data_IF_577378182835
#
_entry.id   IF_577378182835
#
_cell.length_a   1.000
_cell.length_b   1.000
_cell.length_c   1.000
_cell.angle_alpha   90.00
_cell.angle_beta   90.00
_cell.angle_gamma   90.00
#
_symmetry.space_group_name_H-M   'P 1'
#
loop_
_entity.id
_entity.type
_entity.pdbx_description
1 polymer ?
#
# COMPACT_ATOMS: atom_id res chain seq x y z
N UNK A 1 -36.54 56.57 1.83
CA UNK A 1 -35.62 55.67 1.33
C UNK A 1 -34.49 55.47 2.05
N UNK A 2 -34.23 54.26 2.57
CA UNK A 2 -33.33 53.70 3.25
C UNK A 2 -31.73 53.93 2.62
N UNK A 3 -31.06 55.18 3.34
CA UNK A 3 -29.48 54.68 3.60
C UNK A 3 -28.75 53.83 4.25
N UNK A 4 -27.61 53.14 4.18
CA UNK A 4 -26.51 53.39 4.92
C UNK A 4 -25.47 52.61 4.81
N UNK A 5 -24.53 52.25 3.75
CA UNK A 5 -23.12 51.94 4.47
C UNK A 5 -22.90 51.67 5.27
N UNK A 6 -22.35 50.59 5.95
CA UNK A 6 -21.91 49.77 7.33
C UNK A 6 -20.78 48.90 6.92
N UNK A 7 -19.81 49.00 6.22
CA UNK A 7 -18.33 48.30 5.91
C UNK A 7 -17.05 49.18 7.32
N UNK A 8 -16.58 48.59 7.96
CA UNK A 8 -15.34 48.86 9.04
C UNK A 8 -16.04 49.97 10.05
N UNK A 9 -15.08 49.26 11.14
CA UNK A 9 -14.88 49.74 12.70
C UNK A 9 -15.87 48.49 13.62
N UNK A 10 -14.94 47.39 13.61
CA UNK A 10 -15.57 46.83 15.01
C UNK A 10 -14.13 45.94 14.68
N UNK A 11 -12.88 46.47 15.14
CA UNK A 11 -11.81 46.60 16.01
C UNK A 11 -11.23 47.46 16.64
N UNK A 12 -10.76 47.20 17.91
CA UNK A 12 -10.22 48.05 19.12
C UNK A 12 -10.87 49.56 19.89
N UNK A 13 -10.52 48.98 20.88
CA UNK A 13 -11.28 49.69 22.16
C UNK A 13 -12.37 48.54 22.74
N UNK A 14 -12.14 47.50 23.55
CA UNK A 14 -11.35 46.86 24.40
C UNK A 14 -9.84 48.33 24.37
N UNK A 15 -10.22 48.89 25.43
CA UNK A 15 -9.14 49.94 26.15
C UNK A 15 -10.47 50.73 27.25
N UNK A 16 -10.01 51.09 28.57
CA UNK A 16 -11.18 51.67 28.68
C UNK A 16 -12.44 50.75 29.23
N UNK A 17 -12.57 50.43 30.14
CA UNK A 17 -12.14 50.23 31.76
C UNK A 17 -12.86 51.82 32.40
N UNK A 18 -13.70 51.38 33.13
CA UNK A 18 -14.18 52.37 33.81
C UNK A 18 -14.94 53.35 33.53
N UNK A 19 -16.38 53.66 34.95
CA UNK A 19 -16.98 54.57 34.86
C UNK A 19 -18.75 54.34 34.80
N UNK A 20 -19.78 54.21 35.32
CA UNK A 20 -21.13 53.93 35.57
C UNK A 20 -21.11 52.83 35.76
N UNK A 21 -21.42 51.96 36.78
CA UNK A 21 -22.62 52.59 37.42
C UNK A 21 -22.91 51.17 39.05
N UNK A 22 -22.63 51.35 40.03
CA UNK A 22 -22.92 51.54 40.98
C UNK A 22 -24.50 51.31 41.25
N UNK A 23 -24.73 50.56 42.53
CA UNK A 23 -25.58 50.61 43.64
C UNK A 23 -26.98 49.92 43.01
N UNK A 24 -27.18 48.74 43.39
CA UNK A 24 -27.78 48.47 44.49
C UNK A 24 -28.01 47.18 45.32
N UNK A 25 -27.25 47.21 46.37
CA UNK A 25 -27.96 47.29 47.68
C UNK A 25 -29.41 46.70 48.24
N UNK A 26 -29.19 45.85 49.09
CA UNK A 26 -29.57 45.72 50.45
C UNK A 26 -29.84 44.10 50.80
N UNK A 27 -28.92 43.74 52.03
CA UNK A 27 -29.48 44.09 53.25
C UNK A 27 -30.26 42.75 53.94
N UNK A 28 -30.08 42.02 54.51
CA UNK A 28 -29.13 42.43 56.02
C UNK A 28 -28.68 41.37 56.87
N UNK A 29 -28.08 41.34 57.98
CA UNK A 29 -26.62 40.56 58.53
C UNK A 29 -27.11 39.47 60.09
N UNK A 30 -26.45 38.92 60.33
CA UNK A 30 -25.60 38.68 62.04
C UNK A 30 -24.59 38.01 61.56
N UNK A 31 -23.69 38.43 62.24
CA UNK A 31 -22.98 38.95 63.35
C UNK A 31 -22.23 38.10 64.53
N UNK A 32 -20.94 37.98 64.23
CA UNK A 32 -19.76 38.08 65.52
C UNK A 32 -19.10 36.66 65.66
N UNK A 33 -18.15 36.29 65.58
CA UNK A 33 -17.00 37.05 65.88
C UNK A 33 -15.79 36.12 66.05
N UNK A 34 -13.92 36.31 66.11
CA UNK A 34 -13.44 36.45 65.00
C UNK A 34 -12.08 34.81 65.15
N UNK A 35 -11.45 35.03 64.45
CA UNK A 35 -9.53 34.17 64.65
C UNK A 35 -9.12 33.70 63.82
N UNK A 36 -8.31 34.25 63.35
CA UNK A 36 -6.74 33.72 62.78
C UNK A 36 -6.68 32.62 61.46
N UNK A 37 -6.43 32.76 60.13
CA UNK A 37 -5.23 32.32 59.72
C UNK A 37 -4.57 31.06 59.65
N UNK A 38 -4.72 29.85 59.20
CA UNK A 38 -3.45 28.77 58.68
C UNK A 38 -3.95 28.50 57.73
N UNK A 39 -3.17 28.34 56.53
CA UNK A 39 -2.71 27.16 55.47
C UNK A 39 -3.81 26.70 54.75
N UNK A 40 -3.73 27.11 53.34
CA UNK A 40 -2.60 27.41 52.06
C UNK A 40 -2.24 25.68 52.48
N UNK A 41 -3.16 25.13 52.33
CA UNK A 41 -2.76 22.98 51.95
C UNK A 41 -3.75 22.06 51.68
N UNK A 42 -4.28 22.67 50.76
CA UNK A 42 -5.51 21.72 50.06
C UNK A 42 -4.94 21.23 48.68
N UNK A 43 -4.19 22.01 48.12
CA UNK A 43 -4.37 21.62 46.62
C UNK A 43 -2.58 20.34 46.21
N UNK A 44 -2.21 19.95 46.97
CA UNK A 44 -0.90 19.27 46.68
C UNK A 44 -1.81 17.96 47.37
N UNK A 45 -2.32 17.26 46.44
CA UNK A 45 -2.83 15.74 46.77
C UNK A 45 -3.65 15.21 45.17
N UNK A 46 -2.56 15.77 44.09
CA UNK A 46 -2.54 14.66 42.90
C UNK A 46 -1.15 13.70 44.28
N UNK A 47 -1.95 12.33 43.96
CA UNK A 47 -1.09 11.52 43.91
C UNK A 47 0.24 11.16 42.36
N UNK A 48 1.41 11.78 43.10
CA UNK A 48 2.41 10.78 42.22
C UNK A 48 2.09 9.49 42.10
N UNK A 49 1.31 9.17 41.19
CA UNK A 49 1.91 7.70 40.70
C UNK A 49 2.39 8.04 40.15
N UNK A 50 3.99 7.50 40.30
CA UNK A 50 4.50 7.04 39.35
C UNK A 50 4.82 6.41 38.25
N UNK A 51 4.38 7.41 37.30
CA UNK A 51 4.07 7.02 35.97
C UNK A 51 5.26 5.70 35.43
N UNK A 52 4.79 4.57 35.07
CA UNK A 52 5.78 3.69 34.85
C UNK A 52 6.17 4.24 33.66
N UNK A 53 7.16 4.04 33.37
CA UNK A 53 8.28 4.52 31.81
C UNK A 53 7.27 3.52 31.20
N UNK A 54 7.05 4.03 29.80
CA UNK A 54 6.17 3.50 28.62
C UNK A 54 4.93 3.38 28.74
N UNK A 55 4.22 3.37 29.77
CA UNK A 55 2.85 3.69 29.88
C UNK A 55 1.73 4.57 28.84
N UNK A 56 1.03 4.53 27.91
CA UNK A 56 0.40 5.13 26.79
C UNK A 56 -0.44 5.96 27.76
N UNK A 57 -0.70 7.39 27.73
CA UNK A 57 -1.76 8.06 27.73
C UNK A 57 -2.14 8.73 27.26
N UNK A 58 -3.32 9.20 26.88
CA UNK A 58 -3.91 10.04 25.84
C UNK A 58 -3.88 11.52 26.22
N UNK A 59 -3.60 12.35 25.50
CA UNK A 59 -3.65 13.69 25.85
C UNK A 59 -4.47 14.50 25.05
N UNK A 60 -5.73 14.39 25.21
CA UNK A 60 -6.94 15.21 24.71
C UNK A 60 -6.80 16.65 24.31
N UNK A 61 -5.96 17.36 25.11
CA UNK A 61 -5.79 18.59 23.77
C UNK A 61 -5.04 18.00 22.79
N UNK A 62 -4.09 17.38 22.84
CA UNK A 62 -3.22 17.16 21.59
C UNK A 62 -4.21 16.54 20.21
N UNK A 63 -4.89 15.55 20.87
CA UNK A 63 -5.33 14.71 20.20
C UNK A 63 -6.80 15.37 19.52
N UNK A 64 -7.26 16.55 19.72
CA UNK A 64 -8.20 17.17 19.78
C UNK A 64 -8.04 18.15 18.31
N UNK A 65 -6.59 19.03 18.59
CA UNK A 65 -6.08 19.73 17.75
C UNK A 65 -5.20 18.93 16.89
N UNK A 66 -4.95 17.48 16.86
CA UNK A 66 -4.19 16.76 15.82
C UNK A 66 -5.91 16.31 14.79
N UNK A 67 -7.01 16.35 15.18
CA UNK A 67 -8.00 15.65 14.35
C UNK A 67 -8.59 16.71 13.89
N UNK A 68 -8.34 18.13 13.88
CA UNK A 68 -8.16 19.78 12.98
C UNK A 68 -7.69 19.54 11.61
N UNK A 69 -6.43 18.59 11.96
CA UNK A 69 -5.40 18.36 10.43
C UNK A 69 -5.41 17.06 10.27
N UNK A 70 -5.29 16.05 10.55
CA UNK A 70 -5.31 15.06 10.13
C UNK A 70 -6.58 14.12 10.41
N UNK A 71 -6.33 13.07 9.49
CA UNK A 71 -7.49 11.90 9.50
C UNK A 71 -7.22 10.82 10.33
N UNK A 72 -8.32 10.27 11.17
CA UNK A 72 -8.15 9.60 12.09
C UNK A 72 -7.29 8.29 11.58
N UNK A 73 -6.86 7.36 11.38
CA UNK A 73 -6.99 5.51 10.68
C UNK A 73 -8.18 5.09 10.74
N UNK A 74 -8.77 5.16 9.67
CA UNK A 74 -9.91 3.99 9.49
C UNK A 74 -9.45 2.52 10.34
N UNK A 75 -10.64 2.01 11.04
CA UNK A 75 -9.99 0.45 11.93
C UNK A 75 -10.03 -0.63 10.10
N UNK A 76 -9.45 -1.35 10.53
CA UNK A 76 -9.52 -2.91 9.98
C UNK A 76 -10.89 -3.49 9.68
N UNK A 77 -11.15 -3.63 8.83
CA UNK A 77 -13.06 -3.68 8.46
C UNK A 77 -12.76 -5.14 7.25
N UNK A 78 -13.67 -6.06 8.13
CA UNK A 78 -14.17 -7.37 6.56
C UNK A 78 -12.62 -7.75 6.58
N UNK A 79 -12.10 -8.59 7.76
CA UNK A 79 -10.94 -9.30 7.22
C UNK A 79 -11.18 -10.53 7.56
N UNK A 80 -11.33 -11.43 6.23
CA UNK A 80 -11.24 -12.65 6.60
C UNK A 80 -9.74 -13.74 6.41
N UNK A 81 -9.09 -13.39 6.91
CA UNK A 81 -7.62 -14.10 7.03
C UNK A 81 -6.59 -13.09 7.85
N UNK A 82 -5.41 -13.95 8.56
CA UNK A 82 -4.70 -13.54 9.66
C UNK A 82 -3.48 -14.47 9.37
N UNK A 83 -2.56 -14.10 9.30
CA UNK A 83 -1.12 -14.46 9.13
C UNK A 83 -0.37 -13.50 9.75
N UNK A 84 0.26 -14.50 10.83
CA UNK A 84 1.79 -14.00 12.08
C UNK A 84 0.88 -12.93 13.06
N UNK A 85 -0.28 -13.56 12.98
CA UNK A 85 -1.35 -12.49 13.93
C UNK A 85 -2.40 -13.26 14.56
N UNK A 86 -3.06 -12.74 15.62
CA UNK A 86 -4.34 -13.46 16.43
C UNK A 86 -5.37 -12.51 15.26
N UNK A 87 -6.33 -13.38 15.07
CA UNK A 87 -7.91 -12.91 14.57
C UNK A 87 -8.62 -12.01 15.00
N UNK A 88 -7.90 -10.83 16.25
CA UNK A 88 -8.62 -9.93 17.00
C UNK A 88 -7.39 -9.02 17.01
N UNK A 89 -6.83 -8.80 15.79
CA UNK A 89 -6.00 -7.60 15.35
C UNK A 89 -6.36 -6.03 15.13
N UNK A 90 -6.48 -5.29 15.52
CA UNK A 90 -7.00 -3.95 15.22
C UNK A 90 -6.11 -2.86 15.71
N UNK A 91 -6.19 -1.90 14.77
CA UNK A 91 -5.51 -0.41 14.86
C UNK A 91 -5.34 0.41 16.14
N UNK A 92 -6.68 0.43 16.43
CA UNK A 92 -6.67 0.81 18.32
C UNK A 92 -5.97 -0.08 19.11
N UNK A 93 -5.73 -1.20 19.56
CA UNK A 93 -4.82 -1.88 19.77
C UNK A 93 -3.27 -1.59 19.98
N UNK A 94 -2.51 -0.57 18.61
CA UNK A 94 -1.40 -0.18 18.57
C UNK A 94 -1.30 1.40 18.93
N UNK A 95 -3.00 1.95 19.57
CA UNK A 95 -2.22 3.48 20.54
C UNK A 95 -1.39 3.22 21.49
N UNK A 96 -0.28 4.15 21.17
CA UNK A 96 0.89 3.93 22.14
C UNK A 96 2.10 3.67 20.74
N UNK A 97 1.87 3.05 19.86
CA UNK A 97 2.75 2.91 18.68
C UNK A 97 2.74 3.40 17.27
N UNK A 98 3.94 3.66 17.12
CA UNK A 98 3.39 4.17 15.31
C UNK A 98 3.03 2.56 14.54
N UNK A 99 1.96 3.20 13.37
CA UNK A 99 1.43 2.10 12.99
C UNK A 99 1.87 2.47 11.18
N UNK A 100 2.54 1.26 10.38
CA UNK A 100 2.41 1.21 9.09
C UNK A 100 1.73 0.26 8.32
N UNK A 101 0.63 0.85 7.38
CA UNK A 101 -0.17 0.18 6.92
C UNK A 101 0.44 0.22 5.70
N UNK A 102 0.51 -1.38 5.08
CA UNK A 102 0.93 -1.44 3.52
C UNK A 102 0.04 -1.88 3.14
N UNK A 103 -0.69 -1.02 1.80
CA UNK A 103 -1.42 -2.17 0.73
C UNK A 103 -1.23 -2.62 0.21
N UNK A 104 -1.19 -4.13 -0.50
CA UNK A 104 -0.27 -4.61 -0.92
C UNK A 104 -1.04 -6.45 -1.51
N UNK A 105 -0.57 -6.85 -2.54
CA UNK A 105 -0.78 -8.34 -3.37
C UNK A 105 0.31 -8.95 -3.61
N UNK A 106 0.51 -10.37 -3.39
CA UNK A 106 1.61 -10.80 -3.95
C UNK A 106 1.76 -11.07 -4.93
N UNK A 107 1.51 -10.84 -6.47
CA UNK A 107 1.41 -11.20 -7.40
C UNK A 107 2.03 -9.67 -8.29
N UNK A 108 1.77 -8.79 -7.68
CA UNK A 108 2.48 -7.32 -7.67
C UNK A 108 3.63 -7.38 -7.68
N UNK A 109 4.51 -6.96 -9.01
CA UNK A 109 5.82 -6.80 -8.63
C UNK A 109 6.07 -5.10 -8.09
N UNK A 110 5.71 -4.27 -8.10
CA UNK A 110 5.73 -3.23 -7.45
C UNK A 110 5.65 -3.18 -5.75
N UNK A 111 4.85 -4.34 -5.57
CA UNK A 111 4.51 -4.54 -4.13
C UNK A 111 5.87 -5.54 -3.55
N UNK A 112 6.44 -6.22 -4.45
CA UNK A 112 7.69 -6.98 -4.46
C UNK A 112 8.72 -6.56 -3.85
N UNK A 113 9.04 -5.34 -4.97
CA UNK A 113 10.53 -4.65 -5.02
C UNK A 113 9.95 -3.63 -3.86
N UNK A 114 8.86 -3.61 -3.15
CA UNK A 114 8.88 -2.62 -1.86
C UNK A 114 9.75 -3.82 -0.77
N UNK A 115 9.35 -5.11 -0.38
CA UNK A 115 9.55 -6.14 0.46
C UNK A 115 10.87 -5.76 1.26
N UNK A 116 11.91 -5.64 0.62
CA UNK A 116 13.29 -5.75 1.11
C UNK A 116 13.13 -4.50 2.01
N UNK A 117 12.65 -2.95 1.75
CA UNK A 117 12.43 -2.14 3.02
C UNK A 117 11.62 -2.13 3.59
N UNK A 118 10.33 -2.38 4.04
CA UNK A 118 9.54 -2.80 5.02
C UNK A 118 10.05 -4.03 5.85
N UNK A 119 10.73 -5.29 5.31
CA UNK A 119 11.33 -6.26 6.31
C UNK A 119 12.74 -5.12 7.17
N UNK A 120 13.38 -4.48 6.37
CA UNK A 120 14.75 -3.65 7.10
C UNK A 120 14.32 -2.60 8.10
N UNK A 121 12.69 -2.35 7.78
CA UNK A 121 11.93 -1.47 8.70
C UNK A 121 11.40 -2.49 10.13
N UNK A 122 10.66 -3.31 9.49
CA UNK A 122 10.37 -3.99 10.72
C UNK A 122 11.61 -4.61 11.13
N UNK A 123 12.80 -5.21 11.36
CA UNK A 123 14.06 -5.95 11.49
C UNK A 123 14.11 -4.61 12.55
N UNK A 124 14.19 -3.45 12.41
CA UNK A 124 15.00 -2.29 12.75
C UNK A 124 14.13 -1.43 13.71
N UNK A 125 13.07 -1.32 13.79
CA UNK A 125 12.04 -0.61 14.41
C UNK A 125 11.17 -1.46 15.34
N UNK A 126 10.74 -2.61 15.29
CA UNK A 126 9.75 -3.03 15.81
C UNK A 126 9.62 -3.07 17.43
N UNK A 127 10.76 -3.51 17.87
CA UNK A 127 11.26 -3.12 19.18
C UNK A 127 11.35 -1.60 19.76
N UNK A 128 11.05 -0.59 18.84
CA UNK A 128 11.51 0.78 18.88
C UNK A 128 9.73 1.16 18.99
N UNK A 129 8.62 0.34 19.00
CA UNK A 129 7.56 1.20 18.65
C UNK A 129 6.69 1.25 17.40
N UNK A 130 7.48 0.79 16.14
CA UNK A 130 6.77 0.68 14.71
C UNK A 130 6.33 -0.59 15.16
N UNK A 131 5.11 -0.77 13.99
CA UNK A 131 4.56 -1.93 13.68
C UNK A 131 3.69 -1.66 12.72
N UNK A 132 3.94 -2.85 11.78
CA UNK A 132 3.65 -2.83 10.34
C UNK A 132 2.56 -3.92 10.22
N UNK A 133 1.55 -3.40 8.90
CA UNK A 133 0.25 -4.66 9.23
C UNK A 133 0.14 -4.47 7.56
N UNK A 134 0.88 -5.85 6.89
CA UNK A 134 0.47 -6.21 5.26
C UNK A 134 -1.10 -6.13 5.48
N UNK A 135 -1.65 -5.29 4.56
CA UNK A 135 -3.13 -5.35 4.32
C UNK A 135 -3.11 -6.08 2.78
N UNK A 136 -3.19 -7.38 2.78
CA UNK A 136 -3.67 -8.81 1.48
C UNK A 136 -4.62 -7.63 0.91
N UNK A 137 -4.93 -6.91 -0.27
CA UNK A 137 -5.89 -6.62 -0.84
C UNK A 137 -5.59 -7.42 -2.20
N UNK A 138 -6.75 -8.95 -2.58
CA UNK A 138 -6.57 -8.92 -3.90
C UNK A 138 -6.51 -8.75 -5.16
N UNK A 139 -5.22 -8.77 -6.03
CA UNK A 139 -5.94 -7.60 -7.83
C UNK A 139 -6.82 -9.28 -8.60
N UNK A 140 -6.46 -10.65 -8.16
CA UNK A 140 -6.99 -11.37 -9.18
C UNK A 140 -7.65 -12.35 -8.22
N UNK A 141 -8.60 -13.03 -8.84
CA UNK A 141 -9.57 -13.83 -7.70
C UNK A 141 -8.41 -15.10 -6.82
N UNK A 142 -7.58 -15.51 -7.75
CA UNK A 142 -6.59 -16.76 -7.44
C UNK A 142 -6.20 -16.00 -5.67
N UNK A 143 -6.13 -15.04 -5.27
CA UNK A 143 -5.36 -14.01 -4.69
C UNK A 143 -6.12 -14.06 -3.61
N UNK A 144 -7.31 -14.29 -3.28
CA UNK A 144 -8.34 -14.45 -2.45
C UNK A 144 -8.43 -15.78 -1.35
N UNK A 145 -7.36 -16.93 -1.90
CA UNK A 145 -7.84 -18.07 -1.22
C UNK A 145 -6.08 -17.95 -0.50
N UNK A 146 -6.73 -18.99 1.17
CA UNK A 146 -5.61 -18.16 2.14
C UNK A 146 -4.66 -18.55 1.77
N UNK A 147 -4.46 -19.91 1.10
CA UNK A 147 -3.06 -20.73 1.30
C UNK A 147 -1.98 -20.38 -0.02
N UNK A 148 -2.81 -19.34 -0.77
CA UNK A 148 -1.63 -18.85 -1.26
C UNK A 148 -1.56 -17.38 -1.01
N UNK A 149 -2.03 -16.93 -0.04
CA UNK A 149 -1.05 -15.46 0.43
C UNK A 149 -0.37 -16.20 1.63
N UNK A 150 -0.56 -17.11 2.40
CA UNK A 150 0.13 -17.40 3.40
C UNK A 150 1.56 -18.15 2.41
N UNK A 151 1.52 -18.92 1.95
CA UNK A 151 2.83 -19.53 1.31
C UNK A 151 3.84 -17.79 0.23
N UNK A 152 2.42 -17.01 -0.20
CA UNK A 152 3.68 -16.15 -0.72
C UNK A 152 4.21 -15.04 0.61
N UNK A 153 3.91 -15.02 1.80
CA UNK A 153 4.14 -15.05 3.36
C UNK A 153 5.59 -15.42 3.26
N UNK A 154 5.22 -16.96 3.53
CA UNK A 154 6.45 -17.61 3.87
C UNK A 154 8.06 -17.54 3.19
N UNK A 155 7.55 -17.39 1.79
CA UNK A 155 8.34 -17.46 -0.03
C UNK A 155 9.09 -15.79 0.20
N UNK A 156 8.29 -14.73 0.64
CA UNK A 156 8.97 -13.40 0.88
C UNK A 156 9.29 -13.45 2.32
N UNK A 157 9.01 -14.19 3.16
CA UNK A 157 10.11 -13.67 4.33
C UNK A 157 9.35 -12.59 5.04
N UNK A 158 8.02 -12.46 5.04
CA UNK A 158 7.39 -11.60 5.72
C UNK A 158 7.08 -12.20 7.19
N UNK A 159 7.10 -11.12 8.72
CA UNK A 159 6.90 -11.60 9.51
C UNK A 159 6.43 -10.68 10.23
N UNK A 160 6.27 -9.61 10.12
CA UNK A 160 5.20 -9.06 10.55
C UNK A 160 3.43 -8.86 9.97
N UNK A 161 2.60 -8.70 10.83
CA UNK A 161 1.03 -8.89 10.81
C UNK A 161 0.48 -8.82 9.27
N UNK A 162 -0.16 -9.79 8.49
CA UNK A 162 -0.70 -9.36 7.44
C UNK A 162 -2.36 -10.32 7.67
N UNK A 163 -3.30 -9.21 7.48
CA UNK A 163 -4.10 -9.24 7.09
C UNK A 163 -4.65 -9.50 5.64
N UNK A 164 -5.81 -10.53 5.12
CA UNK A 164 -6.54 -10.55 3.83
C UNK A 164 -8.24 -9.72 4.03
N UNK A 165 -8.19 -8.66 3.01
CA UNK A 165 -9.16 -8.11 2.62
C UNK A 165 -9.80 -8.19 1.43
N UNK A 166 -10.08 -9.10 1.23
CA UNK A 166 -10.52 -10.03 0.36
C UNK A 166 -12.22 -9.37 -0.39
N UNK A 167 -12.61 -8.49 0.45
CA UNK A 167 -14.03 -8.06 0.49
C UNK A 167 -13.78 -6.42 -0.46
N UNK A 168 -12.37 -5.99 -0.21
CA UNK A 168 -11.89 -4.78 -0.13
C UNK A 168 -12.78 -3.74 0.95
N UNK A 169 -13.24 -4.37 2.09
CA UNK A 169 -13.99 -2.94 3.27
C UNK A 169 -12.62 -2.26 4.24
N UNK A 170 -11.37 -2.72 3.87
CA UNK A 170 -10.01 -2.02 4.35
C UNK A 170 -10.12 -0.89 3.44
N UNK A 171 -9.50 -1.55 2.15
CA UNK A 171 -9.04 -0.82 1.14
C UNK A 171 -9.46 0.57 0.82
N UNK A 172 -11.26 0.31 0.83
CA UNK A 172 -12.46 1.14 0.49
C UNK A 172 -12.52 2.25 1.58
N UNK A 173 -12.35 1.79 3.16
CA UNK A 173 -12.77 2.49 4.39
C UNK A 173 -11.17 3.65 4.37
N UNK A 174 -9.96 3.39 3.77
CA UNK A 174 -8.92 4.42 3.70
C UNK A 174 -9.07 5.07 2.73
N UNK A 175 -9.66 4.67 1.53
CA UNK A 175 -10.17 5.48 0.37
C UNK A 175 -8.93 5.24 -0.87
N UNK A 176 -8.15 3.72 -0.78
CA UNK A 176 -7.41 2.96 -1.41
C UNK A 176 -7.61 2.94 -3.24
N UNK A 177 -6.59 3.11 -3.58
CA UNK A 177 -6.91 2.99 -5.10
C UNK A 177 -5.75 2.54 -6.38
N UNK A 178 -4.45 1.76 -4.73
CA UNK A 178 -3.28 1.86 -5.82
C UNK A 178 -2.41 0.42 -5.14
N UNK A 179 -1.54 -0.25 -5.35
CA UNK A 179 -0.77 -1.80 -4.78
C UNK A 179 0.65 -0.69 -5.73
N UNK A 180 1.87 -1.17 -4.83
CA UNK A 180 1.16 -0.43 -3.28
C UNK A 180 0.95 1.02 -2.67
N UNK A 181 0.77 1.01 -1.60
CA UNK A 181 0.41 2.27 -0.74
C UNK A 181 0.53 2.02 0.85
N UNK A 182 1.24 3.26 1.06
CA UNK A 182 1.86 2.98 2.74
C UNK A 182 0.89 4.18 3.48
N UNK A 183 0.36 3.94 4.46
CA UNK A 183 -0.15 5.04 5.57
C UNK A 183 0.64 4.73 6.17
N UNK A 184 1.37 5.77 7.48
CA UNK A 184 1.80 6.08 8.25
C UNK A 184 0.77 6.54 9.50
N UNK A 185 0.61 6.34 10.84
CA UNK A 185 -0.05 6.84 11.89
C UNK A 185 0.80 6.73 12.70
N UNK A 186 0.61 7.81 13.66
CA UNK A 186 1.36 8.40 14.84
C UNK A 186 0.73 7.56 16.10
N UNK A 187 1.35 8.26 17.39
CA UNK A 187 0.91 7.20 18.28
C UNK A 187 -0.54 7.42 18.94
N UNK A 188 -1.11 8.56 18.26
CA UNK A 188 -2.41 8.86 18.88
C UNK A 188 -3.52 7.75 17.62
N UNK A 189 -2.93 7.30 16.53
CA UNK A 189 -3.92 7.02 15.72
C UNK A 189 -4.14 8.12 14.05
N UNK A 190 -3.59 9.11 14.23
CA UNK A 190 -3.94 9.99 13.01
C UNK A 190 -3.34 10.20 11.98
N UNK A 191 -3.31 9.26 10.62
CA UNK A 191 -2.45 9.29 9.49
C UNK A 191 -1.83 10.71 9.54
N UNK A 192 -0.24 10.38 9.42
CA UNK A 192 0.44 11.85 9.13
C UNK A 192 1.53 11.69 8.17
N UNK A 193 1.27 10.65 7.13
CA UNK A 193 1.83 10.20 5.98
C UNK A 193 1.32 9.31 5.06
N UNK A 194 1.15 9.26 4.03
CA UNK A 194 0.59 9.10 2.84
C UNK A 194 1.38 9.28 1.74
N UNK A 195 2.23 7.27 1.25
CA UNK A 195 2.49 6.85 -0.16
C UNK A 195 1.66 6.21 -1.25
N UNK A 196 1.50 6.39 -1.90
CA UNK A 196 1.25 5.70 -3.15
C UNK A 196 2.42 5.57 -4.27
N UNK A 197 2.35 4.12 -4.36
CA UNK A 197 3.15 3.69 -5.10
C UNK A 197 4.51 2.88 -4.55
N UNK A 198 5.57 2.92 -5.53
CA UNK A 198 6.82 2.05 -5.37
C UNK A 198 7.47 2.84 -5.37
N UNK A 199 8.82 3.38 -4.33
CA UNK A 199 9.62 4.48 -3.96
C UNK A 199 9.85 5.23 -2.63
N UNK A 200 10.12 6.34 -2.70
CA UNK A 200 10.46 7.14 -1.70
C UNK A 200 10.38 6.84 -0.23
N UNK A 201 11.57 5.48 -0.31
CA UNK A 201 11.80 4.72 0.77
C UNK A 201 12.59 5.76 1.94
N UNK A 202 13.37 6.43 1.50
CA UNK A 202 14.39 7.31 2.47
C UNK A 202 13.49 8.49 2.61
N UNK A 203 12.28 8.85 2.40
CA UNK A 203 11.46 9.74 3.10
C UNK A 203 10.58 8.72 3.82
N UNK A 204 10.10 8.07 3.21
CA UNK A 204 9.12 7.30 4.14
C UNK A 204 9.70 6.75 5.59
N UNK A 205 10.91 6.02 5.32
CA UNK A 205 11.97 5.94 6.76
C UNK A 205 12.09 7.15 8.47
N UNK A 206 12.17 8.72 7.29
CA UNK A 206 12.53 9.55 7.59
C UNK A 206 11.33 10.21 8.53
N UNK A 207 10.34 9.94 7.90
CA UNK A 207 8.86 10.14 8.71
C UNK A 207 8.61 8.82 9.35
N UNK A 208 9.07 7.31 9.60
CA UNK A 208 8.83 6.61 10.69
C UNK A 208 9.95 7.16 12.15
N UNK A 209 11.13 7.43 11.67
CA UNK A 209 12.05 7.89 12.61
C UNK A 209 11.08 9.72 13.47
N UNK A 210 11.00 10.40 12.66
CA UNK A 210 10.06 11.43 13.19
C UNK A 210 8.67 11.16 13.77
N UNK A 211 7.90 9.74 14.00
CA UNK A 211 6.83 9.68 14.70
C UNK A 211 7.79 8.72 15.47
N UNK A 212 8.60 7.83 15.54
CA UNK A 212 9.24 7.00 16.64
C UNK A 212 9.60 8.04 17.87
N UNK A 213 10.41 9.04 17.01
CA UNK A 213 10.90 10.35 18.08
C UNK A 213 9.58 11.17 19.24
N UNK A 214 8.82 11.26 18.00
CA UNK A 214 7.24 12.10 18.82
C UNK A 214 6.89 11.23 20.15
N UNK A 215 6.84 9.94 19.58
CA UNK A 215 6.66 8.34 20.56
C UNK A 215 7.37 8.52 21.99
N UNK A 216 8.62 8.77 21.67
CA UNK A 216 9.66 8.73 22.67
C UNK A 216 9.74 9.85 23.78
N UNK A 217 9.61 11.14 22.80
CA UNK A 217 9.46 11.94 24.01
C UNK A 217 7.97 12.04 24.66
N UNK A 218 7.06 11.51 24.20
CA UNK A 218 5.78 11.60 24.91
C UNK A 218 5.88 10.56 26.17
N UNK A 219 6.76 9.19 26.15
CA UNK A 219 6.91 8.39 26.61
C UNK A 219 7.95 8.34 27.75
N UNK A 220 8.53 9.57 27.62
CA UNK A 220 9.78 10.14 29.08
C UNK A 220 10.98 9.38 28.37
N UNK A 221 10.98 7.98 26.87
CA UNK A 221 11.92 7.31 26.69
C UNK A 221 13.45 8.06 26.08
N UNK A 222 14.58 7.68 25.84
CA UNK A 222 15.84 8.38 25.93
C UNK A 222 15.61 8.09 24.62
N UNK A 223 15.73 9.13 23.14
CA UNK A 223 16.09 9.12 21.71
C UNK A 223 17.28 8.10 21.47
N UNK A 224 16.48 7.14 20.46
CA UNK A 224 17.71 6.57 19.59
C UNK A 224 17.67 6.93 18.21
N UNK A 225 18.94 8.25 17.80
CA UNK A 225 18.35 7.92 16.42
C UNK A 225 19.43 6.96 15.25
N UNK A 226 18.73 6.57 14.78
CA UNK A 226 19.46 5.70 13.79
C UNK A 226 19.65 5.75 12.28
N UNK A 227 20.92 5.38 11.96
CA UNK A 227 21.03 5.81 10.27
C UNK A 227 19.99 5.24 9.50
N UNK A 228 20.10 5.25 8.50
CA UNK A 228 18.95 5.17 7.65
C UNK A 228 19.49 3.84 6.54
N UNK A 229 17.99 2.44 6.71
CA UNK A 229 18.17 1.59 6.48
C UNK A 229 18.65 1.61 4.44
N UNK A 230 19.54 0.03 5.03
CA UNK A 230 20.27 -0.40 3.10
C UNK A 230 19.87 -1.41 3.13
N UNK A 231 19.04 -2.02 2.62
CA UNK A 231 18.45 -3.47 2.56
C UNK A 231 19.39 -3.71 1.19
N UNK A 232 19.34 -5.05 1.07
CA UNK A 232 20.30 -6.33 0.08
C UNK A 232 19.07 -6.76 -0.88
N UNK A 233 19.48 -6.66 -2.12
CA UNK A 233 18.72 -7.60 -2.65
C UNK A 233 17.88 -6.25 -3.54
N UNK A 234 17.76 -5.03 -3.75
CA UNK A 234 17.12 -4.23 -3.84
C UNK A 234 17.40 -4.04 -5.42
N UNK A 235 16.02 -4.02 -6.48
CA UNK A 235 16.12 -3.87 -7.54
C UNK A 235 16.10 -2.08 -8.04
N UNK A 236 16.65 -1.43 -8.73
CA UNK A 236 16.50 -0.12 -8.83
C UNK A 236 15.64 -0.19 -10.63
N UNK A 237 14.62 0.83 -10.60
CA UNK A 237 13.76 1.00 -11.31
C UNK A 237 14.05 2.34 -11.45
N UNK A 238 14.34 3.07 -12.79
CA UNK A 238 14.07 4.43 -13.66
C UNK A 238 12.97 4.42 -14.34
N UNK A 239 11.91 4.49 -13.45
CA UNK A 239 10.49 4.74 -14.13
C UNK A 239 10.12 5.95 -14.97
N UNK A 240 11.33 6.96 -14.89
CA UNK A 240 11.35 7.80 -16.11
C UNK A 240 11.56 7.05 -17.79
N UNK A 241 12.10 6.04 -17.54
CA UNK A 241 12.42 4.86 -19.00
C UNK A 241 11.51 3.96 -19.06
N UNK A 242 10.76 3.89 -18.53
CA UNK A 242 9.27 2.83 -18.78
C UNK A 242 7.92 3.63 -19.32
N UNK A 243 8.15 3.28 -20.73
CA UNK A 243 6.46 3.90 -20.99
C UNK A 243 5.65 2.92 -21.16
N UNK A 244 5.60 1.76 -21.30
CA UNK A 244 4.16 0.35 -21.37
C UNK A 244 3.93 0.73 -19.99
N UNK A 245 1.95 0.89 -19.95
CA UNK A 245 1.74 0.76 -18.80
C UNK A 245 1.20 -0.84 -18.56
N UNK A 246 0.96 -1.67 -16.78
CA UNK A 246 0.88 -2.41 -17.07
C UNK A 246 -0.77 -2.67 -18.02
N UNK A 247 -0.82 -4.07 -18.34
CA UNK A 247 -1.78 -4.88 -19.09
C UNK A 247 -2.46 -5.79 -18.55
N UNK A 248 -3.78 -5.55 -18.54
CA UNK A 248 -4.21 -6.25 -17.79
C UNK A 248 -5.26 -7.19 -19.37
N UNK A 249 -5.50 -8.17 -18.69
CA UNK A 249 -6.29 -9.65 -19.58
C UNK A 249 -7.61 -9.98 -18.40
N UNK A 250 -9.00 -10.16 -19.46
CA UNK A 250 -10.23 -10.34 -18.79
C UNK A 250 -10.63 -9.02 -18.96
N UNK A 251 -11.94 -9.32 -19.28
CA UNK A 251 -13.18 -8.17 -19.93
C UNK A 251 -13.68 -7.38 -18.58
N UNK A 252 -13.20 -7.92 -17.18
CA UNK A 252 -13.42 -6.32 -16.31
C UNK A 252 -13.06 -5.88 -15.95
N UNK A 253 -11.62 -5.66 -16.60
CA UNK A 253 -10.49 -4.72 -16.26
C UNK A 253 -10.56 -3.14 -17.58
N UNK A 254 -11.03 -2.18 -17.18
CA UNK A 254 -10.58 -1.29 -17.85
C UNK A 254 -9.18 -0.76 -18.95
N UNK A 255 -8.27 -1.50 -18.23
CA UNK A 255 -7.14 -1.11 -19.13
C UNK A 255 -6.26 -2.28 -20.04
N UNK A 256 -7.36 -3.19 -20.57
CA UNK A 256 -6.22 -4.15 -21.47
C UNK A 256 -6.48 -3.43 -22.75
N UNK A 257 -5.32 -3.30 -23.28
CA UNK A 257 -4.53 -2.66 -24.49
C UNK A 257 -4.78 -3.56 -25.82
N UNK A 258 -5.78 -4.37 -26.28
CA UNK A 258 -5.42 -5.53 -27.07
C UNK A 258 -5.79 -5.05 -28.84
N UNK A 259 -4.94 -5.27 -29.48
CA UNK A 259 -5.28 -4.59 -30.53
C UNK A 259 -5.73 -5.51 -31.68
N UNK A 260 -6.25 -6.71 -31.47
CA UNK A 260 -6.88 -8.03 -32.04
C UNK A 260 -8.38 -7.37 -32.39
N UNK A 261 -8.75 -7.42 -33.65
CA UNK A 261 -9.87 -6.67 -34.25
C UNK A 261 -11.23 -7.60 -33.64
N UNK A 262 -10.95 -8.89 -32.59
CA UNK A 262 -12.18 -9.57 -32.14
C UNK A 262 -12.24 -8.93 -30.48
N UNK A 263 -11.39 -8.19 -30.09
CA UNK A 263 -11.43 -7.22 -29.15
C UNK A 263 -11.28 -8.28 -27.82
N UNK A 264 -12.16 -8.24 -26.81
CA UNK A 264 -12.46 -8.98 -25.22
C UNK A 264 -13.76 -9.16 -24.50
N UNK A 265 -14.47 -10.01 -25.37
CA UNK A 265 -15.84 -10.18 -24.66
C UNK A 265 -16.40 -10.94 -24.34
N UNK A 266 -17.07 -10.76 -23.44
CA UNK A 266 -17.22 -10.99 -22.03
C UNK A 266 -17.79 -12.49 -22.03
N UNK A 267 -16.93 -13.30 -21.48
CA UNK A 267 -17.04 -14.78 -21.49
C UNK A 267 -17.29 -15.57 -22.84
N UNK A 268 -16.70 -15.17 -23.47
CA UNK A 268 -16.47 -15.63 -24.97
C UNK A 268 -15.76 -16.88 -24.97
N UNK A 269 -15.70 -17.46 -25.56
CA UNK A 269 -14.18 -18.01 -26.84
C UNK A 269 -14.24 -17.78 -27.87
N UNK A 270 -13.62 -17.27 -28.34
CA UNK A 270 -12.15 -16.42 -28.85
C UNK A 270 -11.29 -16.99 -30.53
N UNK A 271 -11.53 -16.84 -31.47
CA UNK A 271 -10.37 -17.11 -32.28
C UNK A 271 -9.43 -16.33 -32.85
N UNK A 272 -8.83 -16.03 -31.76
CA UNK A 272 -7.81 -14.99 -32.53
C UNK A 272 -6.80 -15.15 -33.46
N UNK A 273 -6.76 -13.82 -34.18
CA UNK A 273 -5.85 -13.91 -35.60
C UNK A 273 -4.70 -13.14 -35.27
N UNK A 274 -3.23 -12.78 -35.79
CA UNK A 274 -2.76 -11.42 -35.39
C UNK A 274 -3.09 -10.84 -36.63
N UNK A 275 -2.92 -9.49 -36.61
CA UNK A 275 -2.86 -8.33 -37.95
C UNK A 275 -1.84 -8.29 -38.42
N UNK A 276 -1.93 -7.74 -39.17
CA UNK A 276 -1.00 -7.35 -40.38
C UNK A 276 0.30 -6.47 -39.62
N UNK A 277 -0.39 -5.34 -38.83
CA UNK A 277 0.47 -4.30 -38.11
C UNK A 277 0.49 -4.50 -36.37
N UNK A 278 1.03 -4.07 -36.29
CA UNK A 278 1.12 -4.15 -34.47
C UNK A 278 1.61 -2.43 -33.88
N UNK A 279 1.00 -2.33 -32.98
CA UNK A 279 1.11 -1.25 -32.04
C UNK A 279 2.15 -1.41 -31.11
N UNK A 280 2.78 0.15 -30.69
CA UNK A 280 3.27 -0.08 -29.24
C UNK A 280 2.25 -0.04 -28.41
N UNK A 281 2.41 -0.71 -26.90
CA UNK A 281 2.06 -0.68 -25.87
C UNK A 281 0.30 -1.56 -26.01
N UNK A 282 -0.27 -1.99 -27.40
CA UNK A 282 -1.09 -3.30 -27.10
C UNK A 282 -0.40 -4.46 -27.58
N UNK A 283 -1.26 -5.50 -26.71
CA UNK A 283 -1.00 -6.74 -26.97
C UNK A 283 -2.04 -7.42 -27.92
N UNK A 284 -1.28 -8.76 -28.56
CA UNK A 284 -2.50 -9.12 -29.48
C UNK A 284 -1.77 -10.82 -29.28
N UNK A 285 -3.31 -11.66 -29.18
CA UNK A 285 -3.38 -12.76 -29.30
C UNK A 285 -3.28 -13.47 -30.47
N UNK A 286 -3.22 -15.05 -30.72
CA UNK A 286 -3.36 -15.72 -31.84
C UNK A 286 -3.88 -17.32 -30.75
N UNK A 287 -4.80 -17.83 -31.66
CA UNK A 287 -5.49 -19.36 -31.25
C UNK A 287 -6.69 -19.26 -30.98
N UNK A 288 -6.89 -20.00 -29.79
CA UNK A 288 -8.34 -20.69 -29.53
C UNK A 288 -8.07 -19.92 -27.75
N UNK A 289 -8.99 -19.01 -27.65
CA UNK A 289 -8.64 -17.85 -25.99
C UNK A 289 -10.43 -18.14 -25.67
N UNK A 290 -10.35 -18.45 -23.79
CA UNK A 290 -11.54 -18.00 -23.31
C UNK A 290 -10.96 -16.95 -22.69
N UNK A 291 -12.10 -15.62 -22.74
CA UNK A 291 -12.33 -14.64 -22.40
C UNK A 291 -12.59 -14.61 -20.77
N UNK A 292 -12.48 -14.59 -19.83
CA UNK A 292 -12.54 -14.64 -18.44
C UNK A 292 -12.67 -13.24 -17.98
N UNK A 293 -13.50 -13.06 -16.67
CA UNK A 293 -13.23 -11.89 -16.31
C UNK A 293 -12.07 -10.92 -15.77
N UNK A 294 -11.17 -11.77 -15.42
CA UNK A 294 -10.32 -11.44 -14.41
C UNK A 294 -8.80 -11.73 -15.56
N UNK A 295 -8.76 -12.57 -16.09
CA UNK A 295 -7.92 -13.38 -17.46
C UNK A 295 -8.56 -13.72 -18.17
N UNK A 296 -7.73 -14.22 -19.76
CA UNK A 296 -7.98 -14.96 -20.60
C UNK A 296 -6.85 -16.29 -20.65
N UNK A 297 -7.64 -17.41 -20.66
CA UNK A 297 -7.15 -18.75 -20.31
C UNK A 297 -7.46 -19.53 -22.01
N UNK A 298 -6.34 -20.36 -22.12
CA UNK A 298 -5.63 -21.04 -23.44
C UNK A 298 -6.73 -22.24 -23.46
N UNK A 299 -7.37 -22.01 -24.45
CA UNK A 299 -8.89 -23.24 -24.89
C UNK A 299 -8.55 -24.06 -25.99
N UNK A 300 -7.10 -23.92 -26.83
CA UNK A 300 -6.82 -24.55 -27.63
C UNK A 300 -5.79 -25.20 -27.01
N UNK A 301 -4.37 -26.22 -28.12
CA UNK A 301 -3.61 -26.82 -27.73
C UNK A 301 -2.13 -25.95 -27.77
N UNK A 302 -2.36 -24.80 -28.85
CA UNK A 302 -1.10 -23.60 -28.39
C UNK A 302 -1.67 -22.55 -28.63
N UNK A 303 -1.35 -21.49 -28.13
CA UNK A 303 -1.18 -20.17 -28.56
C UNK A 303 -0.01 -19.07 -28.64
N UNK A 304 -0.73 -18.00 -29.39
CA UNK A 304 0.55 -17.20 -28.78
C UNK A 304 0.38 -15.55 -28.61
N UNK A 305 1.28 -14.85 -27.96
CA UNK A 305 0.81 -13.89 -27.46
C UNK A 305 2.17 -12.50 -28.28
N UNK A 306 1.65 -11.98 -28.47
CA UNK A 306 2.46 -10.61 -28.91
C UNK A 306 2.35 -9.22 -28.23
N UNK A 307 3.20 -8.41 -27.85
CA UNK A 307 3.56 -7.17 -27.04
C UNK A 307 4.59 -6.49 -28.07
N UNK A 308 4.83 -5.18 -28.42
CA UNK A 308 5.74 -4.77 -27.99
C UNK A 308 5.66 -3.36 -26.99
N UNK A 309 6.93 -3.38 -26.35
CA UNK A 309 6.76 -2.62 -24.89
C UNK A 309 7.66 -1.67 -24.66
N UNK A 310 8.37 -0.66 -23.97
CA UNK A 310 9.01 0.37 -23.94
C UNK A 310 9.24 -0.13 -22.11
N UNK A 311 10.49 -0.51 -21.76
CA UNK A 311 11.07 -1.23 -20.37
C UNK A 311 12.12 -1.99 -20.78
N UNK A 312 13.12 -2.06 -19.26
CA UNK A 312 14.04 -3.23 -19.59
C UNK A 312 13.27 -4.73 -19.26
N UNK A 313 12.32 -4.94 -18.27
CA UNK A 313 12.10 -6.11 -17.89
C UNK A 313 10.21 -6.49 -18.01
N UNK A 314 10.32 -7.47 -18.29
CA UNK A 314 8.47 -8.02 -18.75
C UNK A 314 8.40 -9.04 -17.71
N UNK A 315 7.42 -8.71 -17.16
CA UNK A 315 6.79 -9.81 -16.46
C UNK A 315 4.99 -10.37 -16.70
N UNK A 316 4.81 -11.80 -16.46
CA UNK A 316 3.61 -12.31 -16.42
C UNK A 316 2.98 -12.71 -14.79
N UNK A 317 1.89 -12.34 -14.90
CA UNK A 317 0.85 -13.21 -14.17
C UNK A 317 0.76 -14.33 -14.99
N UNK A 318 0.69 -14.82 -14.16
CA UNK A 318 0.54 -16.34 -15.27
C UNK A 318 0.14 -17.79 -14.59
N UNK A 319 -0.86 -19.04 -14.74
CA UNK A 319 -0.76 -20.15 -14.10
C UNK A 319 -1.79 -21.37 -15.02
N UNK A 320 -1.11 -22.31 -14.89
CA UNK A 320 -1.86 -23.17 -15.57
C UNK A 320 -1.73 -24.98 -14.55
N UNK A 321 -3.11 -24.87 -14.16
CA UNK A 321 -3.39 -26.28 -13.30
C UNK A 321 -2.58 -27.67 -13.98
N UNK A 322 -2.23 -27.66 -15.21
CA UNK A 322 -2.19 -28.90 -16.16
C UNK A 322 -0.72 -28.77 -15.96
N UNK A 323 -0.03 -27.72 -15.85
CA UNK A 323 1.32 -27.32 -16.42
C UNK A 323 0.93 -26.63 -18.14
N UNK A 324 1.85 -25.80 -18.41
CA UNK A 324 2.41 -25.20 -19.77
C UNK A 324 3.45 -24.55 -19.90
N UNK A 325 3.72 -25.20 -21.34
CA UNK A 325 4.77 -24.26 -21.44
C UNK A 325 5.12 -23.10 -22.13
N UNK A 326 6.07 -21.52 -21.97
CA UNK A 326 6.26 -21.36 -22.69
C UNK A 326 7.63 -20.50 -23.23
N UNK A 327 7.44 -20.96 -24.41
CA UNK A 327 9.28 -20.46 -25.51
C UNK A 327 8.77 -18.78 -25.42
N UNK A 328 10.15 -18.26 -25.01
CA UNK A 328 9.98 -17.12 -25.09
C UNK A 328 10.79 -16.28 -25.82
N UNK A 329 10.77 -15.11 -26.83
CA UNK A 329 11.69 -14.56 -27.73
C UNK A 329 11.43 -13.19 -27.37
N UNK A 330 12.74 -12.32 -27.84
CA UNK A 330 12.95 -11.10 -27.71
C UNK A 330 13.57 -10.59 -28.57
N UNK A 331 12.36 -9.75 -29.79
CA UNK A 331 13.11 -8.70 -30.98
C UNK A 331 13.50 -10.03 -31.75
N UNK A 332 12.14 -11.09 -32.32
CA UNK A 332 12.45 -11.68 -32.95
C UNK A 332 13.54 -13.24 -32.87
N UNK A 333 14.55 -12.76 -31.64
CA UNK A 333 15.51 -13.64 -31.53
C UNK A 333 14.76 -14.69 -30.13
N UNK A 334 15.65 -15.73 -29.92
CA UNK A 334 15.41 -16.86 -28.99
C UNK A 334 16.20 -16.14 -27.57
N UNK A 335 15.58 -16.17 -26.37
CA UNK A 335 16.54 -15.54 -25.35
C UNK A 335 17.72 -16.36 -24.78
N UNK A 336 18.76 -15.11 -24.21
CA UNK A 336 20.22 -15.96 -23.76
C UNK A 336 20.19 -15.40 -22.69
N UNK A 337 21.52 -15.90 -21.77
CA UNK A 337 22.05 -15.98 -20.33
C UNK A 337 21.31 -14.54 -20.26
N UNK A 338 22.23 -13.39 -20.89
CA UNK A 338 22.40 -11.80 -20.94
C UNK A 338 20.95 -11.30 -20.88
N UNK A 339 19.76 -11.69 -20.87
CA UNK A 339 18.54 -11.20 -21.29
C UNK A 339 17.22 -11.97 -21.02
N UNK A 340 17.51 -13.30 -20.27
CA UNK A 340 16.61 -13.78 -19.62
C UNK A 340 16.65 -13.46 -18.98
N UNK A 341 14.85 -13.41 -18.52
CA UNK A 341 14.19 -13.29 -17.06
C UNK A 341 14.88 -14.76 -16.00
N UNK A 342 14.68 -14.31 -14.78
CA UNK A 342 14.91 -15.59 -13.67
C UNK A 342 13.78 -16.73 -13.78
N UNK A 343 12.86 -16.55 -14.08
CA UNK A 343 11.66 -17.99 -14.60
C UNK A 343 11.84 -18.64 -15.74
N UNK A 344 13.00 -18.42 -16.54
CA UNK A 344 13.91 -18.70 -18.00
C UNK A 344 14.70 -19.46 -17.62
N UNK A 345 14.75 -20.83 -18.17
CA UNK A 345 15.08 -21.79 -18.52
C UNK A 345 15.55 -21.85 -19.59
N UNK A 346 16.93 -21.85 -20.55
CA UNK A 346 17.78 -22.24 -21.63
C UNK A 346 17.91 -23.45 -22.10
N UNK A 347 16.86 -24.04 -22.60
CA UNK A 347 17.37 -25.40 -23.26
C UNK A 347 17.08 -25.49 -24.80
N UNK A 348 18.20 -26.32 -25.31
CA UNK A 348 17.97 -26.34 -26.98
C UNK A 348 18.00 -25.24 -27.75
N UNK A 349 19.00 -24.11 -26.78
CA UNK A 349 18.65 -22.68 -27.53
C UNK A 349 17.19 -21.53 -27.47
N UNK A 350 16.55 -22.50 -26.85
CA UNK A 350 15.43 -21.54 -26.71
C UNK A 350 14.76 -20.84 -25.01
N UNK A 351 14.54 -19.92 -25.00
CA UNK A 351 14.51 -19.54 -23.66
C UNK A 351 12.45 -20.43 -22.96
N UNK A 352 13.09 -21.20 -22.02
CA UNK A 352 11.51 -21.89 -21.79
C UNK A 352 11.22 -21.23 -20.34
N UNK A 353 9.91 -21.14 -20.08
CA UNK A 353 9.15 -20.92 -18.99
C UNK A 353 7.96 -21.65 -18.86
N UNK A 354 8.39 -22.51 -17.39
CA UNK A 354 7.55 -23.70 -17.18
C UNK A 354 6.53 -23.06 -15.85
N UNK A 355 5.18 -22.94 -16.29
CA UNK A 355 3.83 -22.16 -15.91
C UNK A 355 3.12 -23.46 -15.66
N UNK A 356 2.89 -23.08 -14.20
CA UNK A 356 1.71 -24.05 -13.00
C UNK A 356 1.22 -23.36 -12.32
N UNK A 357 1.91 -22.46 -11.22
CA UNK A 357 1.33 -21.96 -10.25
C UNK A 357 0.94 -20.55 -10.62
N UNK A 358 -0.34 -20.19 -9.95
CA UNK A 358 -0.80 -18.95 -10.42
C UNK A 358 -0.45 -17.69 -9.51
N UNK A 359 1.16 -17.02 -10.02
CA UNK A 359 1.93 -16.54 -9.74
C UNK A 359 2.50 -15.16 -10.52
N UNK A 360 3.27 -13.99 -10.05
CA UNK A 360 4.25 -13.85 -10.98
C UNK A 360 5.50 -14.27 -11.43
N UNK A 361 5.46 -14.29 -12.85
CA UNK A 361 6.51 -15.28 -13.70
C UNK A 361 7.82 -13.82 -14.38
N UNK A 362 9.13 -13.55 -14.08
CA UNK A 362 9.65 -12.72 -14.57
C UNK A 362 10.64 -13.22 -15.89
N UNK A 363 10.06 -12.85 -17.47
CA UNK A 363 10.29 -13.54 -18.03
C UNK A 363 11.49 -12.52 -18.78
N UNK A 364 11.80 -11.73 -19.37
CA UNK A 364 12.90 -10.82 -19.81
C UNK A 364 13.69 -9.68 -18.81
N UNK A 365 15.10 -9.79 -18.79
CA UNK A 365 15.39 -8.72 -18.22
C UNK A 365 16.77 -8.59 -19.10
N UNK A 366 16.52 -7.06 -19.34
CA UNK A 366 17.56 -6.48 -20.20
C UNK A 366 17.93 -4.95 -20.35
N UNK A 367 18.31 -4.50 -21.19
CA UNK A 367 18.49 -2.87 -21.29
C UNK A 367 17.22 -2.24 -21.15
N UNK A 368 17.15 -0.79 -20.86
CA UNK A 368 15.84 -0.18 -20.77
C UNK A 368 15.89 0.21 -22.56
N UNK A 369 14.90 0.29 -23.35
CA UNK A 369 14.34 0.61 -24.56
C UNK A 369 12.85 0.32 -25.40
N UNK A 370 12.74 -0.04 -26.14
CA UNK A 370 11.62 -0.41 -27.35
C UNK A 370 11.76 -1.77 -27.75
N UNK A 371 11.08 -2.55 -27.23
CA UNK A 371 11.27 -4.50 -27.35
C UNK A 371 9.95 -4.47 -27.89
N UNK A 372 10.25 -5.88 -28.27
CA UNK A 372 9.21 -7.12 -28.89
C UNK A 372 9.47 -8.49 -28.09
N UNK A 373 8.39 -8.65 -27.55
CA UNK A 373 8.03 -10.20 -26.73
C UNK A 373 7.30 -10.90 -27.70
N UNK A 374 7.53 -12.02 -27.28
CA UNK A 374 7.00 -13.11 -28.76
C UNK A 374 6.99 -14.49 -27.46
N UNK A 375 5.62 -14.87 -27.09
CA UNK A 375 5.46 -15.73 -26.35
C UNK A 375 4.49 -17.18 -26.88
N UNK A 376 5.13 -18.22 -26.94
CA UNK A 376 4.16 -19.42 -27.75
C UNK A 376 4.27 -20.27 -26.88
N UNK A 377 2.96 -20.44 -26.50
CA UNK A 377 2.41 -21.01 -25.46
C UNK A 377 1.93 -22.99 -25.82
N UNK A 378 2.38 -23.88 -25.27
CA UNK A 378 2.15 -25.06 -25.58
C UNK A 378 0.86 -25.99 -24.16
N UNK A 379 0.04 -26.45 -24.05
CA UNK A 379 -0.56 -26.84 -23.21
C UNK A 379 -1.83 -26.06 -22.48
N UNK A 380 -2.77 -26.61 -23.01
CA UNK A 380 -4.30 -25.96 -22.87
C UNK A 380 -4.30 -26.16 -21.31
N UNK A 381 -5.57 -24.55 -20.60
CA UNK A 381 -5.68 -23.97 -19.92
C UNK A 381 -4.60 -23.53 -19.48
N UNK A 382 -3.67 -22.85 -19.95
CA UNK A 382 -2.89 -22.01 -19.57
C UNK A 382 -3.62 -20.71 -19.52
N UNK A 383 -3.49 -19.71 -18.06
CA UNK A 383 -4.24 -18.02 -18.14
C UNK A 383 -2.57 -17.46 -17.75
N UNK A 384 -3.12 -16.25 -18.68
CA UNK A 384 -2.36 -15.25 -17.96
C UNK A 384 -3.52 -13.83 -17.74
N UNK A 385 -2.93 -13.30 -16.42
CA UNK A 385 -3.83 -11.94 -15.96
C UNK A 385 -3.58 -10.85 -16.33
N UNK A 386 -2.07 -10.49 -16.18
CA UNK A 386 -1.41 -9.24 -16.63
C UNK A 386 -0.03 -9.25 -17.15
N UNK A 387 0.38 -8.28 -17.77
CA UNK A 387 1.97 -7.56 -18.20
C UNK A 387 2.41 -6.80 -17.35
N UNK A 388 3.13 -7.09 -16.55
CA UNK A 388 4.24 -5.90 -15.88
C UNK A 388 5.56 -5.35 -16.16
N UNK A 389 6.23 -4.37 -15.60
CA UNK A 389 6.92 -4.09 -16.03
C UNK A 389 8.02 -3.56 -15.08
N UNK A 390 9.28 -3.62 -15.58
CA UNK A 390 10.24 -3.26 -14.54
C UNK A 390 11.55 -2.66 -15.65
#
# INVERSE_FOLDING_TARGET
>A
MKNKNIVLIIVLIIIAGSIYYINSAKVNPEANEPVKDETVQQSENIIEKQLEPDEYIPNENAIREKSLFFQKAPELAGIEGYINTDSDIKIENFRGKVVLIDFWTYTCINCIRTLPYLKSWHEKYNDKGLQIIGVHTPEFKFEQEYENVKSAVEKYQIKYPVVQDNAYATWRAYNNRYWPRKYLIDIDGFIKYDHIGEGAYEETERKIQELLKERMERLGQKEILDDMSKPSGVIDINYGKIETPEIYFGYGFTRGNFGNEEGLPANGIVDYKMPSTLKENEVYLEGRWKVNEDNVELAGDEGKIILQYDAKAVNIVAGSLQGSEAEVLADNSPLTEANKGFDIEIENNKGISKIKESKLYNLIDFEYGKHKIEIRIKGKGFKIYTFTFG
#
